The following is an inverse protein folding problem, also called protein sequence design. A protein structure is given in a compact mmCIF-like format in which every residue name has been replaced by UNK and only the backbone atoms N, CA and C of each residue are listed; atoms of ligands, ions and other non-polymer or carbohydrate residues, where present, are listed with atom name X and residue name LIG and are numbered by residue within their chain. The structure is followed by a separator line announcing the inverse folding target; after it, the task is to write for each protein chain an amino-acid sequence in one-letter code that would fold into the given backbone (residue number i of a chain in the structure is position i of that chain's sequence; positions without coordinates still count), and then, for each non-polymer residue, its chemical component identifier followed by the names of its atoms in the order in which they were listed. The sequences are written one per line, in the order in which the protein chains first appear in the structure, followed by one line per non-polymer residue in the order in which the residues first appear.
data_IF_516327108295
#
_entry.id   IF_516327108295
#
_cell.length_a   1.000
_cell.length_b   1.000
_cell.length_c   1.000
_cell.angle_alpha   90.00
_cell.angle_beta   90.00
_cell.angle_gamma   90.00
#
_symmetry.space_group_name_H-M   'P 1'
#
loop_
_entity.id
_entity.type
_entity.pdbx_description
1 polymer ?
#
# COMPACT_ATOMS: atom_id res chain seq x y z
N UNK A 1 -22.05 -0.13 -12.13
CA UNK A 1 -21.26 -1.28 -12.66
C UNK A 1 -20.34 -1.31 -11.80
N UNK A 2 -18.83 -0.20 -11.65
CA UNK A 2 -17.76 -0.37 -11.06
C UNK A 2 -18.24 -0.83 -9.15
N UNK A 3 -19.72 -0.23 -8.95
CA UNK A 3 -19.79 -0.51 -7.21
C UNK A 3 -19.91 -1.99 -6.81
N UNK A 4 -20.17 -3.24 -8.10
CA UNK A 4 -20.44 -4.15 -8.21
C UNK A 4 -19.15 -4.93 -8.09
N UNK A 5 -17.89 -4.57 -8.11
CA UNK A 5 -16.63 -5.04 -8.26
C UNK A 5 -16.14 -5.55 -6.71
N UNK A 6 -15.77 -6.41 -6.30
CA UNK A 6 -15.58 -7.05 -5.09
C UNK A 6 -14.16 -6.70 -4.99
N UNK A 7 -14.34 -5.72 -3.17
CA UNK A 7 -14.07 -5.20 -2.55
C UNK A 7 -13.52 -3.33 -2.76
N UNK A 8 -14.62 -3.32 -3.63
CA UNK A 8 -15.09 -2.09 -3.90
C UNK A 8 -16.47 -1.15 -2.83
N UNK A 9 -16.36 -0.50 -1.81
CA UNK A 9 -16.94 0.21 -1.28
C UNK A 9 -17.97 1.36 -1.75
N UNK A 10 -17.45 2.08 -2.61
CA UNK A 10 -18.69 2.73 -3.30
C UNK A 10 -17.99 3.27 -4.09
N UNK A 11 -18.52 4.01 -5.30
CA UNK A 11 -17.74 4.98 -6.23
C UNK A 11 -18.50 6.25 -6.52
N UNK A 12 -17.62 6.78 -6.02
CA UNK A 12 -17.95 8.67 -5.66
C UNK A 12 -17.75 9.72 -6.95
N UNK A 13 -18.74 10.40 -7.64
CA UNK A 13 -18.76 11.04 -8.82
C UNK A 13 -18.76 12.37 -8.64
N UNK A 14 -17.73 13.07 -9.22
CA UNK A 14 -17.44 14.20 -9.07
C UNK A 14 -17.61 15.02 -10.81
N UNK A 15 -18.06 16.29 -10.49
CA UNK A 15 -18.63 17.31 -12.12
C UNK A 15 -19.75 16.46 -12.60
N UNK A 16 -19.66 17.42 -13.63
CA UNK A 16 -21.49 16.96 -14.46
C UNK A 16 -22.44 17.97 -14.03
N UNK A 17 -23.63 17.36 -14.86
CA UNK A 17 -24.61 17.99 -14.32
C UNK A 17 -26.20 17.09 -13.93
N UNK A 18 -26.47 17.10 -13.03
CA UNK A 18 -27.59 16.36 -12.78
C UNK A 18 -28.90 17.13 -13.66
N UNK A 19 -29.45 15.94 -14.65
CA UNK A 19 -30.86 16.10 -15.42
C UNK A 19 -31.70 16.71 -14.65
N UNK A 20 -32.17 17.78 -14.09
CA UNK A 20 -33.62 17.90 -13.58
C UNK A 20 -34.50 18.62 -14.76
N UNK A 21 -35.92 18.41 -14.44
CA UNK A 21 -36.90 18.74 -15.06
C UNK A 21 -37.41 19.81 -13.99
N UNK A 22 -37.30 21.15 -14.67
CA UNK A 22 -37.47 22.29 -14.09
C UNK A 22 -38.54 22.91 -14.39
N UNK A 23 -39.16 23.39 -13.23
CA UNK A 23 -40.81 24.10 -13.51
C UNK A 23 -40.26 25.45 -13.31
N UNK A 24 -40.69 26.60 -13.78
CA UNK A 24 -40.49 28.13 -12.95
C UNK A 24 -41.18 28.85 -13.06
N UNK A 25 -42.41 28.94 -12.33
CA UNK A 25 -43.35 29.46 -12.36
C UNK A 25 -43.48 31.11 -12.23
N UNK A 26 -43.68 31.45 -12.93
CA UNK A 26 -44.07 33.06 -13.25
C UNK A 26 -44.97 33.96 -12.43
N UNK A 27 -44.73 34.54 -11.29
CA UNK A 27 -45.54 35.30 -9.91
C UNK A 27 -46.53 36.03 -10.55
N UNK A 28 -46.58 36.25 -11.92
CA UNK A 28 -47.65 37.42 -12.57
C UNK A 28 -49.15 36.61 -13.31
N UNK A 29 -47.99 35.24 -13.65
CA UNK A 29 -49.00 34.09 -14.13
C UNK A 29 -50.26 33.12 -13.20
N UNK A 30 -49.29 32.93 -12.06
CA UNK A 30 -49.67 32.75 -11.07
C UNK A 30 -50.73 33.57 -10.19
N UNK A 31 -50.32 34.65 -10.08
CA UNK A 31 -51.83 35.93 -9.53
C UNK A 31 -53.01 36.29 -10.64
N UNK A 32 -52.32 36.27 -11.83
CA UNK A 32 -53.88 36.13 -12.95
C UNK A 32 -54.12 34.92 -12.76
N UNK A 33 -54.24 33.98 -13.38
CA UNK A 33 -54.84 32.64 -12.73
C UNK A 33 -55.53 32.36 -11.16
N UNK A 34 -54.86 33.14 -10.77
CA UNK A 34 -55.47 32.92 -9.07
C UNK A 34 -54.87 31.82 -8.63
N UNK A 35 -54.18 31.22 -9.07
CA UNK A 35 -53.09 29.81 -8.07
C UNK A 35 -52.13 30.35 -7.54
N UNK A 36 -52.12 29.40 -6.21
CA UNK A 36 -51.14 29.60 -5.18
C UNK A 36 -50.04 29.01 -5.44
N UNK A 37 -48.33 28.93 -4.91
CA UNK A 37 -47.63 28.31 -5.25
C UNK A 37 -47.21 27.09 -4.54
N UNK A 38 -48.27 26.77 -3.62
CA UNK A 38 -48.43 25.37 -2.65
C UNK A 38 -49.33 24.76 -3.99
N UNK A 39 -50.15 25.34 -4.42
CA UNK A 39 -51.44 24.27 -5.21
C UNK A 39 -50.58 23.69 -6.37
N UNK A 40 -49.76 24.75 -7.23
CA UNK A 40 -49.11 24.04 -8.27
C UNK A 40 -48.07 22.80 -7.39
N UNK A 41 -47.41 22.88 -6.49
CA UNK A 41 -46.58 21.69 -5.89
C UNK A 41 -47.17 20.91 -5.85
N UNK A 42 -48.71 21.06 -4.76
CA UNK A 42 -49.38 19.80 -4.84
C UNK A 42 -50.35 19.02 -5.43
N UNK A 43 -50.20 19.92 -6.62
CA UNK A 43 -50.63 19.14 -8.31
C UNK A 43 -49.66 18.24 -9.02
N UNK A 44 -48.18 18.97 -8.63
CA UNK A 44 -46.96 18.12 -9.47
C UNK A 44 -47.11 17.26 -8.68
N UNK A 45 -47.00 16.94 -7.39
CA UNK A 45 -46.63 15.90 -6.37
C UNK A 45 -47.74 14.83 -6.52
N UNK A 46 -49.01 15.38 -6.67
CA UNK A 46 -50.32 14.53 -7.05
C UNK A 46 -50.03 13.92 -8.35
N UNK A 47 -49.47 14.31 -9.50
CA UNK A 47 -49.57 14.12 -11.17
C UNK A 47 -48.36 13.27 -11.01
N UNK A 48 -47.66 12.91 -10.10
CA UNK A 48 -46.88 11.89 -10.66
C UNK A 48 -46.18 10.31 -9.76
N UNK A 49 -47.56 10.03 -9.51
CA UNK A 49 -47.29 8.75 -8.42
C UNK A 49 -48.41 7.25 -9.43
N UNK A 50 -47.83 6.07 -8.68
CA UNK A 50 -48.36 5.01 -9.03
C UNK A 50 -49.30 4.23 -8.30
N UNK A 51 -50.71 4.28 -8.18
CA UNK A 51 -51.53 3.63 -7.61
C UNK A 51 -51.89 2.25 -8.32
N UNK A 52 -52.07 1.50 -7.39
CA UNK A 52 -52.66 -0.36 -7.10
C UNK A 52 -53.87 -0.08 -7.07
N UNK A 53 -54.59 -0.64 -7.83
CA UNK A 53 -56.36 -0.41 -7.76
C UNK A 53 -57.07 -2.09 -7.29
N UNK A 54 -55.67 -3.07 -6.96
CA UNK A 54 -55.57 -5.17 -6.57
C UNK A 54 -55.95 -5.38 -7.91
N UNK A 55 -56.26 -6.59 -7.80
CA UNK A 55 -56.66 -7.40 -8.89
C UNK A 55 -58.45 -7.64 -9.49
N UNK A 56 -58.57 -7.87 -10.49
CA UNK A 56 -60.12 -8.40 -11.14
C UNK A 56 -60.02 -9.98 -11.82
N UNK A 57 -61.16 -10.54 -10.75
CA UNK A 57 -60.52 -11.94 -11.33
C UNK A 57 -61.98 -11.94 -12.63
N UNK A 58 -61.30 -12.87 -13.33
CA UNK A 58 -62.06 -13.02 -14.98
C UNK A 58 -61.99 -14.45 -15.49
N UNK A 59 -62.84 -15.28 -15.81
CA UNK A 59 -62.26 -16.58 -15.82
C UNK A 59 -61.23 -17.14 -15.55
N UNK A 60 -61.28 -17.28 -13.87
CA UNK A 60 -60.82 -17.89 -13.32
C UNK A 60 -59.09 -17.21 -13.77
N UNK A 61 -58.94 -15.91 -14.09
CA UNK A 61 -57.42 -15.35 -13.78
C UNK A 61 -57.70 -14.46 -13.12
N UNK A 62 -56.47 -13.61 -12.07
CA UNK A 62 -56.17 -12.58 -11.45
C UNK A 62 -55.93 -11.39 -11.96
N UNK A 63 -56.62 -10.34 -12.35
CA UNK A 63 -55.59 -9.48 -13.72
C UNK A 63 -56.14 -8.25 -13.12
N UNK A 64 -54.39 -8.06 -12.55
CA UNK A 64 -53.61 -7.05 -11.75
C UNK A 64 -53.98 -5.87 -12.29
N UNK A 65 -54.94 -4.57 -11.80
CA UNK A 65 -55.00 -3.41 -12.25
C UNK A 65 -54.26 -2.41 -11.91
N UNK A 66 -53.35 -1.86 -12.52
CA UNK A 66 -52.52 -0.66 -12.28
C UNK A 66 -52.75 0.26 -12.72
N UNK A 67 -52.57 1.46 -11.94
CA UNK A 67 -52.73 2.71 -12.83
C UNK A 67 -51.66 3.67 -12.65
N UNK A 68 -50.49 4.12 -14.35
CA UNK A 68 -49.44 4.28 -14.35
C UNK A 68 -49.54 5.59 -14.69
N UNK A 69 -49.41 6.92 -13.44
CA UNK A 69 -49.70 8.12 -14.12
C UNK A 69 -48.12 8.85 -14.00
N UNK A 70 -47.00 8.29 -14.51
CA UNK A 70 -45.69 8.89 -14.28
C UNK A 70 -45.63 9.64 -14.88
N UNK A 71 -45.49 11.02 -15.29
CA UNK A 71 -44.73 12.07 -16.14
C UNK A 71 -43.23 11.43 -16.65
N UNK A 72 -43.16 11.07 -17.86
CA UNK A 72 -42.39 10.78 -19.03
C UNK A 72 -41.60 11.77 -19.43
N UNK A 73 -42.32 12.66 -20.16
CA UNK A 73 -41.93 13.99 -21.13
C UNK A 73 -42.14 14.96 -20.45
N UNK A 74 -41.95 16.17 -20.97
CA UNK A 74 -41.71 17.68 -20.44
C UNK A 74 -43.40 18.06 -20.91
N UNK A 75 -43.84 18.10 -21.84
CA UNK A 75 -45.24 18.08 -22.42
C UNK A 75 -46.22 17.61 -21.46
N UNK A 76 -45.98 16.27 -21.27
CA UNK A 76 -46.91 15.66 -20.23
C UNK A 76 -46.81 16.22 -18.71
N UNK A 77 -45.72 16.83 -17.95
CA UNK A 77 -45.44 17.71 -17.05
C UNK A 77 -46.33 19.05 -17.48
N UNK A 78 -45.79 19.85 -18.24
CA UNK A 78 -46.86 20.87 -18.66
C UNK A 78 -48.10 20.92 -18.38
N UNK A 79 -48.91 19.93 -19.60
CA UNK A 79 -50.40 19.71 -19.79
C UNK A 79 -50.30 19.34 -18.20
N UNK A 80 -49.92 18.92 -17.13
CA UNK A 80 -50.59 19.22 -16.06
C UNK A 80 -51.38 19.44 -14.96
N UNK A 81 -52.88 19.09 -14.54
CA UNK A 81 -53.88 20.00 -14.40
C UNK A 81 -53.79 20.39 -13.27
N UNK A 82 -54.03 21.89 -12.41
CA UNK A 82 -54.15 22.28 -10.90
C UNK A 82 -54.89 22.64 -10.65
N UNK A 83 -55.95 23.42 -11.47
CA UNK A 83 -57.43 23.66 -10.94
C UNK A 83 -57.79 23.65 -12.42
N UNK A 84 -59.41 22.89 -11.70
CA UNK A 84 -60.55 23.77 -12.89
C UNK A 84 -61.32 24.56 -12.38
N UNK A 85 -61.25 25.84 -12.72
CA UNK A 85 -62.18 26.74 -12.44
C UNK A 85 -63.77 26.69 -13.70
N UNK A 86 -64.67 26.76 -13.37
CA UNK A 86 -66.07 27.01 -14.36
C UNK A 86 -65.98 25.73 -15.86
N UNK A 87 -65.29 25.13 -15.34
CA UNK A 87 -64.99 23.91 -16.69
C UNK A 87 -63.79 24.29 -17.58
N UNK A 88 -62.86 25.22 -17.24
CA UNK A 88 -61.39 25.78 -17.76
C UNK A 88 -60.37 25.34 -17.28
N UNK A 89 -59.50 23.69 -17.17
CA UNK A 89 -58.90 23.58 -16.53
C UNK A 89 -57.19 24.55 -16.61
N UNK A 90 -56.79 25.21 -15.56
CA UNK A 90 -55.69 25.36 -15.73
C UNK A 90 -54.32 24.33 -15.78
N UNK A 91 -53.81 24.55 -16.27
CA UNK A 91 -52.00 23.43 -16.49
C UNK A 91 -51.25 24.27 -16.30
N UNK A 92 -49.42 23.45 -15.78
CA UNK A 92 -48.88 23.93 -15.24
C UNK A 92 -47.92 24.31 -16.50
N UNK A 93 -47.95 24.40 -17.89
CA UNK A 93 -47.85 25.72 -18.80
C UNK A 93 -48.46 26.45 -18.75
N UNK A 94 -49.80 27.00 -18.11
CA UNK A 94 -50.30 28.47 -18.50
C UNK A 94 -49.52 29.51 -17.04
N UNK A 95 -49.05 28.81 -15.97
CA UNK A 95 -48.28 29.69 -14.72
C UNK A 95 -46.64 29.38 -15.09
N UNK A 96 -46.70 28.26 -15.52
CA UNK A 96 -44.88 28.52 -15.33
C UNK A 96 -44.22 27.80 -16.73
N UNK A 97 -43.28 27.98 -16.62
CA UNK A 97 -42.03 27.45 -17.64
C UNK A 97 -41.48 25.85 -17.43
N UNK A 98 -41.88 25.11 -18.56
CA UNK A 98 -40.98 23.58 -18.26
C UNK A 98 -40.38 23.55 -18.69
N UNK A 99 -38.88 23.31 -18.49
CA UNK A 99 -37.72 22.67 -19.14
C UNK A 99 -36.88 22.04 -18.72
N UNK A 100 -36.00 21.34 -19.44
CA UNK A 100 -34.70 20.47 -19.33
C UNK A 100 -34.14 21.68 -18.46
N UNK A 101 -34.04 21.39 -17.08
CA UNK A 101 -33.27 22.10 -16.24
C UNK A 101 -31.79 21.46 -15.97
N UNK A 102 -30.78 21.70 -14.72
CA UNK A 102 -29.99 21.67 -14.17
C UNK A 102 -29.72 21.51 -13.02
N UNK A 103 -29.96 20.45 -11.94
CA UNK A 103 -29.78 20.52 -10.75
C UNK A 103 -28.65 21.70 -9.93
N UNK A 104 -28.38 22.93 -9.13
CA UNK A 104 -27.38 23.42 -8.72
C UNK A 104 -26.23 22.31 -8.10
N UNK A 105 -24.99 22.50 -8.95
CA UNK A 105 -23.96 21.30 -8.45
C UNK A 105 -23.47 22.00 -7.20
N UNK A 106 -23.11 21.24 -6.53
CA UNK A 106 -22.08 21.34 -5.12
C UNK A 106 -20.54 20.96 -5.18
N UNK A 107 -20.50 20.72 -6.83
CA UNK A 107 -18.53 20.39 -7.08
C UNK A 107 -18.83 20.17 -8.99
N UNK A 108 -17.30 20.27 -8.60
CA UNK A 108 -17.17 20.49 -10.10
C UNK A 108 -15.52 19.82 -10.24
N UNK A 109 -15.56 18.91 -11.53
CA UNK A 109 -14.18 18.43 -11.79
C UNK A 109 -13.63 18.64 -13.45
N UNK A 110 -12.13 18.93 -13.33
CA UNK A 110 -11.60 19.41 -14.11
C UNK A 110 -10.36 18.51 -15.05
N UNK A 111 -10.14 18.11 -15.94
CA UNK A 111 -8.68 17.72 -16.52
C UNK A 111 -7.96 18.00 -17.49
N UNK A 112 -7.16 18.78 -17.33
CA UNK A 112 -6.15 19.49 -18.48
C UNK A 112 -6.75 20.72 -18.94
N UNK A 113 -7.52 21.15 -18.23
CA UNK A 113 -8.38 22.61 -18.65
C UNK A 113 -9.35 22.59 -19.30
N UNK A 114 -10.30 21.73 -19.21
CA UNK A 114 -11.63 20.97 -19.68
C UNK A 114 -12.38 20.39 -18.95
N UNK A 115 -13.50 20.92 -18.48
CA UNK A 115 -14.18 20.37 -17.31
C UNK A 115 -14.42 18.67 -17.81
N UNK A 116 -14.13 18.03 -16.85
CA UNK A 116 -14.66 16.67 -17.10
C UNK A 116 -15.44 15.86 -15.77
N UNK A 117 -16.10 14.72 -16.12
CA UNK A 117 -16.74 13.88 -14.78
C UNK A 117 -15.19 13.04 -14.25
N UNK A 118 -15.10 12.86 -13.23
CA UNK A 118 -14.07 12.25 -12.13
C UNK A 118 -15.10 11.23 -11.29
N UNK A 119 -14.59 9.93 -11.27
CA UNK A 119 -15.29 9.03 -10.57
C UNK A 119 -14.00 8.15 -10.09
N UNK A 120 -14.05 8.40 -8.89
CA UNK A 120 -13.46 7.50 -7.63
C UNK A 120 -14.07 6.13 -7.36
N UNK A 121 -13.40 5.22 -7.28
CA UNK A 121 -13.45 4.11 -6.57
C UNK A 121 -13.13 4.16 -5.46
N UNK A 122 -13.77 3.74 -4.16
CA UNK A 122 -13.43 3.80 -2.42
C UNK A 122 -13.51 2.45 -2.35
N UNK A 123 -12.00 2.09 -2.13
CA UNK A 123 -11.89 0.67 -1.04
C UNK A 123 -12.05 0.60 -0.05
N UNK A 124 -13.24 -0.63 0.08
CA UNK A 124 -13.29 -1.49 1.11
C UNK A 124 -12.19 -1.16 2.58
N UNK A 125 -12.71 -0.80 3.94
CA UNK A 125 -11.30 -0.81 4.69
C UNK A 125 -10.89 -2.08 4.97
N UNK A 126 -9.02 -2.39 4.78
CA UNK A 126 -8.48 -3.84 5.35
C UNK A 126 -8.69 -4.62 3.73
N UNK A 127 -8.88 -3.87 2.56
CA UNK A 127 -9.04 -4.73 1.56
C UNK A 127 -7.40 -4.57 0.65
N UNK A 128 -7.11 -5.62 -0.13
CA UNK A 128 -5.23 -4.86 -0.68
C UNK A 128 -5.91 -3.83 -2.10
N UNK A 129 -5.18 -2.51 -2.09
CA UNK A 129 -5.31 -1.93 -2.58
C UNK A 129 -4.81 -2.16 -4.19
N UNK A 130 -4.17 -2.77 -4.47
CA UNK A 130 -3.05 -3.56 -5.67
C UNK A 130 -4.65 -4.24 -6.46
N UNK A 131 -4.89 -5.29 -5.37
CA UNK A 131 -5.80 -6.52 -6.07
C UNK A 131 -7.33 -5.64 -6.57
N UNK A 132 -7.83 -4.46 -5.77
CA UNK A 132 -9.11 -3.62 -6.17
C UNK A 132 -9.14 -2.86 -7.24
N UNK A 133 -7.69 -2.20 -7.39
CA UNK A 133 -7.44 -1.53 -8.46
C UNK A 133 -7.37 -2.37 -9.96
N UNK A 134 -6.69 -3.22 -9.79
CA UNK A 134 -6.60 -4.43 -11.08
C UNK A 134 -7.87 -4.72 -10.99
N UNK A 135 -8.76 -5.40 -10.53
CA UNK A 135 -9.98 -5.31 -10.71
C UNK A 135 -11.04 -4.01 -11.45
N UNK A 136 -11.15 -3.71 -10.84
CA UNK A 136 -11.61 -1.62 -11.21
C UNK A 136 -11.10 -2.07 -12.47
N UNK A 137 -9.82 -1.65 -13.00
CA UNK A 137 -8.84 -1.71 -14.13
C UNK A 137 -9.72 -2.53 -14.95
N UNK A 138 -9.95 -3.65 -14.97
CA UNK A 138 -10.20 -4.81 -15.82
C UNK A 138 -11.63 -4.09 -15.62
N UNK A 139 -12.53 -4.27 -14.97
CA UNK A 139 -13.89 -3.94 -15.11
C UNK A 139 -14.15 -2.37 -15.84
N UNK A 140 -13.41 -1.66 -15.63
CA UNK A 140 -12.88 -0.12 -16.80
C UNK A 140 -12.82 -0.63 -18.06
N UNK A 141 -12.37 -1.70 -18.34
CA UNK A 141 -11.91 -2.10 -20.30
C UNK A 141 -13.43 -2.93 -20.47
N UNK A 142 -14.00 -3.52 -19.72
CA UNK A 142 -15.44 -4.32 -20.24
C UNK A 142 -16.05 -3.54 -20.36
N UNK A 143 -16.38 -2.28 -19.30
CA UNK A 143 -16.93 -1.07 -19.45
C UNK A 143 -17.37 -0.53 -20.89
N UNK A 144 -15.87 -0.27 -21.19
CA UNK A 144 -15.10 0.66 -22.33
C UNK A 144 -16.06 0.12 -23.69
N UNK A 145 -16.40 -0.93 -23.91
CA UNK A 145 -17.30 -1.24 -24.68
C UNK A 145 -18.14 -1.49 -24.91
N UNK A 146 -19.01 -0.80 -23.80
CA UNK A 146 -20.44 -0.47 -23.41
C UNK A 146 -20.96 0.73 -23.96
N UNK A 147 -19.63 1.73 -23.84
CA UNK A 147 -19.99 3.10 -24.16
C UNK A 147 -20.28 4.11 -25.03
N UNK A 148 -21.36 4.99 -24.98
CA UNK A 148 -21.54 5.20 -26.77
C UNK A 148 -20.37 6.09 -27.46
N UNK A 149 -20.47 5.96 -28.22
CA UNK A 149 -19.70 7.24 -29.56
C UNK A 149 -18.96 8.43 -28.96
N UNK A 150 -17.98 8.66 -28.69
CA UNK A 150 -17.53 9.65 -28.20
C UNK A 150 -17.29 9.79 -26.63
N UNK A 151 -18.05 9.13 -25.75
CA UNK A 151 -17.45 8.92 -24.38
C UNK A 151 -15.66 7.35 -24.22
N UNK A 152 -15.16 8.67 -23.45
CA UNK A 152 -13.80 7.92 -22.75
C UNK A 152 -13.61 7.70 -21.78
N UNK A 153 -13.54 6.73 -20.81
CA UNK A 153 -12.94 7.20 -19.79
C UNK A 153 -11.66 6.48 -19.74
N UNK A 154 -10.45 7.16 -18.78
CA UNK A 154 -9.58 6.91 -18.73
C UNK A 154 -8.82 7.35 -17.68
N UNK A 155 -8.19 6.06 -16.70
CA UNK A 155 -7.59 6.73 -15.37
C UNK A 155 -6.91 7.66 -14.87
N UNK A 156 -7.19 8.70 -14.27
CA UNK A 156 -5.79 9.51 -14.14
C UNK A 156 -4.78 9.23 -12.80
N UNK A 157 -5.26 8.71 -11.92
CA UNK A 157 -4.68 7.68 -10.86
C UNK A 157 -5.08 6.31 -10.51
N UNK A 158 -4.18 5.41 -10.53
CA UNK A 158 -4.12 4.29 -10.73
C UNK A 158 -2.32 3.66 -9.66
N UNK A 159 -2.79 3.45 -8.10
CA UNK A 159 -2.18 2.79 -7.09
C UNK A 159 -1.25 1.76 -7.43
N UNK A 160 -1.92 1.09 -8.18
CA UNK A 160 -1.01 -0.38 -8.80
C UNK A 160 0.30 0.13 -9.21
N UNK A 161 0.33 1.38 -10.04
CA UNK A 161 2.12 1.44 -10.85
C UNK A 161 3.06 1.87 -9.66
N UNK A 162 2.27 2.40 -8.13
CA UNK A 162 3.50 3.52 -7.30
C UNK A 162 3.88 1.79 -6.47
N UNK A 163 2.58 0.37 -6.65
CA UNK A 163 2.79 -0.19 -5.73
C UNK A 163 4.07 -1.48 -6.52
N UNK A 164 3.77 -1.64 -7.54
CA UNK A 164 4.49 -2.25 -9.03
C UNK A 164 5.88 -1.66 -8.88
N UNK A 165 5.89 -0.29 -9.23
CA UNK A 165 7.38 0.22 -8.88
C UNK A 165 8.27 0.12 -7.34
N UNK A 166 7.26 0.04 -6.58
CA UNK A 166 7.57 -0.32 -5.32
C UNK A 166 8.50 -1.38 -4.77
N UNK A 167 7.86 -2.75 -5.28
CA UNK A 167 8.11 -4.01 -5.19
C UNK A 167 9.04 -4.31 -5.78
N UNK A 168 9.71 -3.91 -7.21
CA UNK A 168 10.36 -3.87 -8.07
C UNK A 168 11.83 -3.41 -7.63
N UNK A 169 11.47 -2.25 -7.00
CA UNK A 169 12.84 -1.81 -6.50
C UNK A 169 13.19 -1.94 -4.89
N UNK A 170 12.10 -2.64 -4.24
CA UNK A 170 11.90 -3.87 -3.20
C UNK A 170 13.05 -5.20 -3.64
N UNK A 171 12.39 -5.70 -5.08
CA UNK A 171 12.97 -7.31 -5.07
C UNK A 171 14.22 -6.29 -6.13
N UNK A 172 14.65 -5.77 -6.37
CA UNK A 172 16.13 -5.29 -6.91
C UNK A 172 16.88 -4.96 -5.77
N UNK A 173 16.66 -4.42 -4.20
CA UNK A 173 17.70 -4.14 -3.41
C UNK A 173 17.90 -5.31 -2.80
N UNK A 174 16.64 -6.42 -2.38
CA UNK A 174 17.09 -8.02 -1.87
C UNK A 174 18.38 -8.65 -2.58
N UNK A 175 17.64 -8.90 -4.06
CA UNK A 175 18.64 -9.55 -4.73
C UNK A 175 20.10 -9.14 -4.85
N UNK A 176 20.12 -7.77 -4.97
CA UNK A 176 21.43 -6.87 -5.28
C UNK A 176 22.07 -7.28 -3.49
N UNK A 177 21.21 -6.98 -2.41
CA UNK A 177 22.21 -6.63 -0.71
C UNK A 177 22.44 -8.55 -0.56
N UNK A 178 20.98 -9.33 -0.89
CA UNK A 178 21.56 -11.06 -1.15
C UNK A 178 23.20 -11.46 -1.85
N UNK A 179 23.33 -10.91 -2.80
CA UNK A 179 24.29 -11.05 -3.53
C UNK A 179 25.26 -10.35 -3.39
N UNK A 180 25.39 -9.18 -2.57
CA UNK A 180 26.84 -8.74 -1.70
C UNK A 180 27.15 -9.65 -0.65
N UNK A 181 26.01 -10.40 0.46
CA UNK A 181 26.71 -11.09 1.53
C UNK A 181 26.87 -12.61 0.60
N UNK A 182 26.30 -12.78 -0.21
CA UNK A 182 26.73 -14.03 -0.54
C UNK A 182 27.88 -13.81 -1.17
N UNK A 183 28.67 -12.52 -2.06
CA UNK A 183 29.63 -12.36 -1.86
C UNK A 183 30.74 -12.24 -0.92
N UNK A 184 30.34 -11.48 -0.17
CA UNK A 184 31.02 -11.81 1.37
C UNK A 184 31.45 -12.95 1.92
N UNK A 185 30.45 -13.72 2.44
CA UNK A 185 30.11 -15.15 2.89
C UNK A 185 31.44 -16.04 1.95
N UNK A 186 31.49 -15.87 0.55
CA UNK A 186 32.71 -16.68 0.24
C UNK A 186 33.70 -16.07 0.21
N UNK A 187 33.97 -15.18 0.19
CA UNK A 187 35.25 -14.49 0.44
C UNK A 187 35.70 -14.56 1.92
N UNK A 188 34.91 -14.48 3.12
CA UNK A 188 35.18 -15.15 4.48
C UNK A 188 35.69 -16.22 4.53
N UNK A 189 34.44 -17.19 4.37
CA UNK A 189 34.72 -18.29 4.82
C UNK A 189 35.69 -19.61 3.99
N UNK A 190 35.61 -19.20 2.53
CA UNK A 190 36.61 -20.10 1.58
C UNK A 190 36.73 -21.13 1.19
N UNK A 191 35.67 -21.71 1.57
CA UNK A 191 34.95 -23.12 1.54
C UNK A 191 33.82 -22.56 0.45
N UNK A 192 33.78 -22.79 -0.76
CA UNK A 192 32.19 -22.60 -1.71
C UNK A 192 31.27 -23.54 -0.77
N UNK A 193 31.66 -24.67 -0.76
CA UNK A 193 30.30 -25.58 -0.21
C UNK A 193 30.02 -25.03 1.22
N UNK A 194 30.12 -24.72 1.86
CA UNK A 194 29.88 -23.80 3.52
C UNK A 194 29.62 -22.77 3.21
N UNK A 195 29.90 -21.85 2.30
CA UNK A 195 29.18 -20.81 1.76
C UNK A 195 27.84 -20.90 1.01
N UNK A 196 27.68 -21.97 0.11
CA UNK A 196 26.44 -22.34 -0.90
C UNK A 196 25.20 -22.69 0.18
N UNK A 197 25.94 -23.19 1.69
CA UNK A 197 24.61 -23.77 2.58
C UNK A 197 24.71 -22.63 3.61
N UNK A 198 25.34 -21.87 3.68
CA UNK A 198 24.80 -20.07 4.75
C UNK A 198 24.24 -19.89 3.76
N UNK A 199 24.25 -19.12 2.32
CA UNK A 199 23.43 -18.94 1.68
C UNK A 199 22.32 -19.16 1.41
N UNK A 200 22.32 -20.61 1.51
CA UNK A 200 20.53 -21.41 1.16
C UNK A 200 19.70 -20.81 2.80
N UNK A 201 20.33 -20.41 3.63
CA UNK A 201 19.97 -20.18 5.18
C UNK A 201 19.09 -18.87 4.51
N UNK A 202 19.03 -17.62 3.78
CA UNK A 202 18.79 -16.60 3.40
C UNK A 202 17.23 -17.04 2.83
N UNK A 203 17.59 -17.73 1.71
CA UNK A 203 15.94 -18.06 0.82
C UNK A 203 14.76 -18.89 1.81
N UNK A 204 15.48 -20.14 2.83
CA UNK A 204 14.82 -21.18 3.49
C UNK A 204 14.13 -19.99 4.89
N UNK A 205 14.99 -18.77 5.50
CA UNK A 205 14.37 -18.25 6.08
C UNK A 205 13.53 -17.30 6.31
N UNK A 206 13.60 -16.72 4.72
CA UNK A 206 12.54 -15.88 4.13
C UNK A 206 11.35 -16.44 3.80
N UNK A 207 11.35 -17.98 3.41
CA UNK A 207 10.24 -18.87 3.22
C UNK A 207 9.35 -19.19 4.44
N UNK A 208 10.54 -19.08 5.70
CA UNK A 208 9.76 -19.36 6.99
C UNK A 208 9.13 -18.51 7.21
N UNK A 209 9.54 -16.49 7.22
CA UNK A 209 9.13 -15.60 7.60
C UNK A 209 7.68 -15.22 6.57
N UNK A 210 7.58 -15.28 5.29
CA UNK A 210 6.51 -15.22 4.52
C UNK A 210 5.26 -16.23 4.54
N UNK A 211 5.97 -17.41 4.91
CA UNK A 211 4.57 -18.73 5.61
C UNK A 211 3.97 -17.81 6.82
N UNK A 212 4.80 -17.89 7.60
CA UNK A 212 4.34 -17.13 8.80
C UNK A 212 3.21 -15.71 8.85
N UNK A 213 3.96 -14.84 8.00
CA UNK A 213 3.09 -13.51 8.08
C UNK A 213 2.26 -13.56 7.22
N UNK A 214 2.05 -14.56 6.30
CA UNK A 214 0.15 -15.61 5.80
C UNK A 214 -0.64 -15.76 6.56
N UNK A 215 0.33 -16.57 7.40
CA UNK A 215 -0.73 -17.19 8.97
C UNK A 215 -1.07 -15.94 9.52
N UNK A 216 -0.63 -15.02 9.94
CA UNK A 216 -0.63 -14.12 10.92
C UNK A 216 -1.38 -12.89 10.47
N UNK A 217 -1.71 -12.36 8.98
CA UNK A 217 -2.35 -11.95 8.54
C UNK A 217 -1.54 -10.46 8.40
N UNK A 218 0.12 -10.38 8.23
CA UNK A 218 1.11 -9.59 8.23
C UNK A 218 1.06 -9.03 6.64
N UNK A 219 1.07 -7.95 6.80
CA UNK A 219 1.02 -7.30 5.47
C UNK A 219 2.71 -7.38 4.89
N UNK A 220 2.60 -7.86 3.63
CA UNK A 220 4.04 -7.46 3.22
C UNK A 220 3.99 -6.28 1.91
N UNK A 221 4.76 -5.26 2.57
CA UNK A 221 4.82 -4.23 1.99
C UNK A 221 6.49 -3.38 2.25
N UNK A 222 6.46 -2.68 1.73
CA UNK A 222 8.05 -1.46 1.45
C UNK A 222 8.64 -1.66 2.82
N UNK A 223 7.90 -1.02 3.94
CA UNK A 223 8.53 -1.57 4.80
C UNK A 223 9.05 -2.72 5.68
N UNK A 224 7.58 -3.21 5.71
CA UNK A 224 7.83 -5.02 6.30
C UNK A 224 9.28 -5.91 5.00
N UNK A 225 9.43 -5.49 4.09
CA UNK A 225 10.01 -6.35 3.09
C UNK A 225 11.38 -5.76 3.09
N UNK A 226 11.88 -4.37 3.36
CA UNK A 226 12.62 -3.74 3.04
C UNK A 226 13.67 -3.48 4.33
N UNK A 227 13.30 -3.92 6.25
CA UNK A 227 13.58 -4.27 7.28
C UNK A 227 13.90 -5.69 7.47
N UNK A 228 14.10 -6.55 6.23
CA UNK A 228 15.13 -7.73 6.54
C UNK A 228 16.47 -7.01 6.13
N UNK A 229 17.23 -7.09 7.08
CA UNK A 229 18.97 -7.09 7.12
C UNK A 229 19.11 -9.11 7.07
N UNK A 230 19.60 -8.80 5.68
CA UNK A 230 20.40 -10.43 5.31
C UNK A 230 21.29 -10.83 6.20
N UNK A 231 22.09 -9.80 6.61
CA UNK A 231 23.37 -9.88 7.47
C UNK A 231 23.17 -10.34 8.83
N UNK A 232 22.32 -10.15 9.56
CA UNK A 232 21.36 -10.61 11.25
C UNK A 232 20.78 -11.39 10.18
N UNK A 233 20.49 -11.88 9.44
CA UNK A 233 19.58 -13.62 9.33
C UNK A 233 20.54 -14.55 8.89
N UNK A 234 21.70 -14.48 8.87
CA UNK A 234 22.95 -15.30 8.57
C UNK A 234 23.79 -15.67 9.20
N UNK A 235 24.13 -14.20 10.79
CA UNK A 235 24.98 -14.40 11.55
C UNK A 235 25.14 -15.33 12.53
N UNK A 236 23.87 -16.18 12.86
CA UNK A 236 23.86 -17.42 13.58
C UNK A 236 24.27 -18.68 12.67
N UNK A 237 24.07 -18.58 11.57
CA UNK A 237 24.31 -19.78 10.70
C UNK A 237 25.73 -19.72 10.26
N UNK A 238 26.71 -18.14 10.17
CA UNK A 238 27.60 -18.40 9.85
C UNK A 238 28.79 -18.87 10.90
N UNK A 239 28.37 -18.31 12.27
CA UNK A 239 29.50 -18.83 13.55
C UNK A 239 28.72 -20.27 13.42
N UNK A 240 27.47 -21.08 13.42
CA UNK A 240 27.40 -22.10 13.22
C UNK A 240 28.59 -22.92 12.40
N UNK A 241 28.50 -22.59 11.11
CA UNK A 241 29.21 -23.09 10.49
C UNK A 241 30.47 -23.45 10.79
N UNK A 242 31.63 -21.90 10.73
CA UNK A 242 32.75 -22.27 11.47
C UNK A 242 33.27 -22.63 12.77
N UNK A 243 32.50 -22.56 13.39
CA UNK A 243 32.65 -23.46 14.54
C UNK A 243 32.67 -24.73 14.10
N UNK A 244 31.63 -25.32 13.67
CA UNK A 244 31.47 -27.06 12.73
C UNK A 244 32.83 -27.37 11.87
N UNK A 245 33.26 -26.21 10.80
CA UNK A 245 34.13 -26.54 10.42
C UNK A 245 35.45 -26.80 11.04
N UNK A 246 35.68 -25.84 12.27
CA UNK A 246 36.97 -25.83 12.75
C UNK A 246 36.79 -27.24 14.02
N UNK A 247 35.78 -27.24 14.43
CA UNK A 247 35.53 -28.54 15.05
C UNK A 247 35.73 -30.18 14.22
N UNK A 248 35.37 -30.24 13.15
CA UNK A 248 35.86 -31.24 12.06
C UNK A 248 37.42 -31.36 12.03
N UNK A 249 38.05 -30.10 11.71
CA UNK A 249 39.36 -30.01 11.17
C UNK A 249 40.22 -30.41 12.86
N UNK A 250 40.16 -29.84 13.74
CA UNK A 250 40.61 -30.39 15.12
C UNK A 250 40.58 -31.79 15.10
N UNK A 251 39.65 -32.25 15.40
CA UNK A 251 39.05 -33.73 15.05
C UNK A 251 39.98 -34.83 14.07
N UNK A 252 39.76 -34.07 13.17
CA UNK A 252 40.56 -35.03 11.67
C UNK A 252 42.35 -35.20 12.42
N UNK A 253 42.65 -33.71 12.73
CA UNK A 253 43.70 -33.70 13.57
C UNK A 253 44.65 -34.31 13.95
N UNK A 254 43.32 -34.38 15.18
CA UNK A 254 43.53 -35.45 16.58
C UNK A 254 43.70 -37.08 16.21
N UNK A 255 42.52 -37.56 15.09
CA UNK A 255 42.93 -38.79 15.06
C UNK A 255 43.51 -39.12 13.33
N UNK A 256 44.34 -38.49 13.01
CA UNK A 256 44.82 -38.59 11.91
C UNK A 256 44.33 -39.26 10.36
N UNK A 257 42.67 -39.10 10.79
CA UNK A 257 42.35 -40.09 9.59
C UNK A 257 41.42 -39.66 8.74
N UNK A 258 40.32 -39.92 7.78
CA UNK A 258 39.02 -38.83 7.44
C UNK A 258 38.04 -39.54 7.90
N UNK A 259 37.23 -38.76 9.07
CA UNK A 259 35.69 -38.80 9.58
C UNK A 259 34.85 -39.91 8.76
N UNK A 260 34.40 -40.64 9.19
CA UNK A 260 33.35 -41.45 8.88
C UNK A 260 31.84 -40.65 8.81
N UNK A 261 31.03 -40.63 8.24
CA UNK A 261 29.69 -39.72 8.08
C UNK A 261 29.22 -39.74 9.18
N UNK A 262 28.87 -41.05 10.47
CA UNK A 262 28.67 -40.76 11.83
C UNK A 262 28.85 -40.06 12.61
N UNK A 263 30.77 -40.41 12.54
CA UNK A 263 31.71 -39.60 13.36
C UNK A 263 31.48 -37.96 12.85
N UNK A 264 31.49 -37.13 11.79
CA UNK A 264 31.13 -36.20 11.57
C UNK A 264 29.52 -35.73 11.90
N UNK A 265 28.76 -36.34 12.00
CA UNK A 265 27.45 -35.69 12.65
C UNK A 265 27.55 -35.75 13.87
N UNK A 266 28.22 -36.56 15.10
CA UNK A 266 28.42 -36.83 16.19
C UNK A 266 29.30 -35.46 16.60
N UNK A 267 30.59 -35.03 15.77
CA UNK A 267 31.21 -33.54 15.95
C UNK A 267 30.39 -32.97 15.63
N UNK A 268 29.24 -32.51 14.17
CA UNK A 268 28.57 -31.02 14.21
C UNK A 268 27.77 -31.04 15.09
N UNK A 269 26.74 -32.32 15.53
CA UNK A 269 26.32 -32.02 16.82
C UNK A 269 26.41 -31.60 17.86
N UNK A 270 27.96 -31.93 18.92
CA UNK A 270 28.30 -31.22 19.48
C UNK A 270 28.54 -29.90 19.34
N UNK A 271 29.56 -29.47 18.38
CA UNK A 271 29.88 -28.17 17.83
C UNK A 271 28.55 -27.46 17.75
N UNK A 272 27.17 -27.48 17.38
CA UNK A 272 25.98 -26.99 17.52
C UNK A 272 25.30 -26.45 18.84
N UNK A 273 25.38 -27.80 19.65
CA UNK A 273 25.15 -27.73 21.09
C UNK A 273 26.15 -26.46 22.03
N UNK A 274 27.58 -26.61 21.53
CA UNK A 274 28.21 -25.50 22.26
C UNK A 274 27.72 -24.04 21.53
N UNK A 275 27.77 -24.19 20.29
CA UNK A 275 27.16 -22.74 19.77
C UNK A 275 25.51 -22.14 20.07
N UNK A 276 25.27 -22.88 20.49
CA UNK A 276 23.61 -23.22 20.92
C UNK A 276 23.13 -21.97 21.63
N UNK A 277 24.03 -21.71 23.52
CA UNK A 277 23.91 -20.89 23.91
C UNK A 277 24.10 -19.46 23.45
N UNK A 278 25.60 -19.29 23.15
CA UNK A 278 25.88 -17.40 23.01
C UNK A 278 25.02 -17.32 21.64
N UNK A 279 24.50 -18.16 20.32
CA UNK A 279 23.65 -17.60 19.58
C UNK A 279 22.13 -16.96 20.10
N UNK A 280 21.74 -18.38 20.79
CA UNK A 280 20.57 -17.95 21.36
C UNK A 280 20.09 -16.51 22.07
N UNK A 281 21.39 -16.84 22.88
CA UNK A 281 21.56 -15.09 23.96
C UNK A 281 21.25 -14.09 23.00
N UNK A 282 22.11 -14.28 21.97
CA UNK A 282 22.28 -13.42 21.01
C UNK A 282 20.83 -12.88 20.29
N UNK A 283 20.54 -13.74 19.88
CA UNK A 283 19.18 -14.06 19.28
C UNK A 283 18.10 -13.22 20.02
N UNK A 284 18.13 -13.86 21.16
CA UNK A 284 17.23 -13.30 22.40
C UNK A 284 17.09 -12.00 22.61
N UNK A 285 18.60 -11.50 22.66
CA UNK A 285 18.79 -9.76 23.10
C UNK A 285 18.02 -9.23 21.46
N UNK A 286 18.47 -9.35 20.15
CA UNK A 286 17.91 -8.80 18.64
C UNK A 286 15.89 -8.76 19.06
N UNK A 287 15.60 -10.16 19.56
CA UNK A 287 14.65 -10.03 19.32
C UNK A 287 13.98 -9.23 20.66
N UNK A 288 14.15 -9.00 21.76
CA UNK A 288 14.19 -8.06 22.79
C UNK A 288 13.97 -6.66 22.23
N UNK A 289 15.17 -6.10 21.81
CA UNK A 289 15.26 -4.47 20.97
C UNK A 289 13.96 -4.53 20.22
N UNK A 290 13.37 -5.56 19.56
CA UNK A 290 12.52 -5.56 18.49
C UNK A 290 11.09 -5.34 18.84
N UNK A 291 10.83 -6.47 20.38
CA UNK A 291 9.53 -6.21 20.76
C UNK A 291 8.76 -5.15 21.57
N UNK A 292 9.52 -3.59 21.60
CA UNK A 292 9.12 -2.40 21.97
C UNK A 292 8.21 -1.78 20.71
N UNK A 293 9.08 -2.03 19.54
CA UNK A 293 8.22 -1.90 18.11
C UNK A 293 6.48 -2.18 18.06
N UNK A 294 6.49 -3.64 18.81
CA UNK A 294 4.75 -4.06 18.51
C UNK A 294 4.09 -3.15 19.56
N UNK A 295 4.72 -2.86 20.48
CA UNK A 295 3.64 -1.76 21.62
C UNK A 295 3.54 -0.60 21.25
N UNK A 296 4.27 -0.01 19.80
CA UNK A 296 3.79 1.43 19.31
C UNK A 296 2.17 1.34 19.41
N UNK A 297 1.91 2.97 19.41
CA UNK A 297 0.04 2.82 19.19
C UNK A 297 -0.06 3.52 17.86
N UNK A 298 -1.24 4.62 17.63
CA UNK A 298 -1.19 5.03 16.44
C UNK A 298 -0.50 4.77 15.04
N UNK A 299 -0.23 6.06 14.38
CA UNK A 299 0.33 6.24 13.21
C UNK A 299 1.77 5.42 13.20
N UNK A 300 2.36 5.35 14.13
CA UNK A 300 4.10 5.01 14.41
C UNK A 300 3.88 2.90 14.37
N UNK A 301 2.72 2.61 15.19
CA UNK A 301 2.75 1.34 15.42
C UNK A 301 1.88 0.71 14.05
N UNK A 302 1.14 1.55 13.37
CA UNK A 302 1.22 0.81 11.87
C UNK A 302 2.09 0.67 10.83
N UNK A 303 3.35 1.46 11.06
CA UNK A 303 3.88 1.60 9.97
C UNK A 303 5.16 0.61 10.43
N UNK A 304 5.63 1.07 12.02
CA UNK A 304 6.80 -0.01 12.27
C UNK A 304 6.64 -1.28 13.03
N UNK A 305 4.89 -2.02 13.61
CA UNK A 305 4.55 -2.76 13.72
C UNK A 305 4.83 -4.15 12.88
N UNK A 306 4.07 -4.26 12.01
CA UNK A 306 4.57 -5.39 10.74
C UNK A 306 6.22 -5.42 10.63
N UNK A 307 6.86 -4.34 10.58
CA UNK A 307 8.18 -4.38 10.15
C UNK A 307 9.21 -5.24 11.25
N UNK A 308 8.99 -4.88 12.45
CA UNK A 308 9.38 -5.58 13.60
C UNK A 308 8.96 -6.75 13.46
N UNK A 309 7.88 -7.27 13.23
CA UNK A 309 7.24 -9.05 13.19
C UNK A 309 7.83 -9.43 12.19
N UNK A 310 7.63 -9.00 10.59
CA UNK A 310 8.52 -9.80 9.70
C UNK A 310 10.01 -10.09 10.38
N UNK A 311 10.99 -8.63 10.66
CA UNK A 311 12.18 -9.50 11.15
C UNK A 311 11.80 -10.48 11.99
N UNK A 312 11.62 -10.63 13.13
CA UNK A 312 11.68 -11.34 14.25
C UNK A 312 11.29 -12.44 13.84
N UNK A 313 9.99 -12.82 12.99
CA UNK A 313 9.73 -14.28 12.54
C UNK A 313 10.96 -14.37 11.75
N UNK A 314 11.56 -13.69 10.77
CA UNK A 314 12.75 -14.13 9.72
C UNK A 314 13.97 -14.68 10.87
N UNK A 315 14.31 -13.79 11.73
CA UNK A 315 15.17 -14.75 12.79
C UNK A 315 14.79 -15.64 13.46
N UNK A 316 13.56 -15.95 13.44
CA UNK A 316 13.06 -17.43 14.26
C UNK A 316 13.10 -18.17 13.51
N UNK A 317 13.32 -18.40 11.88
CA UNK A 317 13.17 -19.07 11.07
C UNK A 317 14.86 -19.62 10.75
N UNK A 318 15.76 -18.27 10.62
CA UNK A 318 16.99 -18.18 10.71
C UNK A 318 18.07 -19.23 11.96
N UNK A 319 17.35 -19.11 12.83
CA UNK A 319 17.65 -19.66 14.22
C UNK A 319 17.35 -20.95 14.16
N UNK A 320 16.12 -21.54 13.85
CA UNK A 320 15.78 -22.96 13.70
C UNK A 320 16.68 -23.71 13.13
N UNK A 321 16.79 -23.21 11.87
CA UNK A 321 17.84 -23.56 10.32
C UNK A 321 19.50 -23.70 11.18
N UNK A 322 20.06 -22.61 11.61
CA UNK A 322 21.24 -22.88 12.24
C UNK A 322 21.72 -23.77 13.44
N UNK A 323 20.40 -24.53 13.97
CA UNK A 323 20.73 -25.45 14.48
C UNK A 323 20.28 -26.45 14.16
N UNK A 324 19.58 -26.60 13.20
CA UNK A 324 19.37 -27.65 12.12
C UNK A 324 19.68 -28.57 11.26
N UNK A 325 19.41 -27.40 10.11
CA UNK A 325 19.67 -27.85 8.88
C UNK A 325 21.21 -27.27 8.72
N UNK A 326 22.12 -26.18 9.32
CA UNK A 326 23.22 -25.68 9.06
C UNK A 326 24.21 -27.03 9.11
N UNK A 327 24.53 -27.79 10.39
CA UNK A 327 25.18 -28.53 10.87
C UNK A 327 25.11 -29.64 10.35
N UNK A 328 23.83 -30.12 10.30
CA UNK A 328 23.82 -31.71 9.51
C UNK A 328 23.92 -31.30 7.92
N UNK A 329 23.91 -30.24 7.23
CA UNK A 329 24.19 -30.33 5.94
C UNK A 329 25.45 -29.93 5.65
N UNK A 330 26.73 -28.91 6.94
CA UNK A 330 27.68 -28.95 6.61
C UNK A 330 28.48 -30.41 7.62
N UNK A 331 28.04 -31.47 8.12
CA UNK A 331 28.57 -32.89 8.17
C UNK A 331 28.33 -33.93 7.08
N UNK A 332 27.82 -33.91 6.05
CA UNK A 332 27.49 -33.89 4.94
C UNK A 332 28.03 -33.62 3.79
N UNK A 333 27.59 -32.46 3.01
CA UNK A 333 27.88 -31.79 2.24
C UNK A 333 29.24 -31.51 1.85
N UNK A 334 29.68 -31.00 2.86
CA UNK A 334 31.35 -30.19 2.80
C UNK A 334 32.56 -31.41 2.85
N UNK A 335 33.10 -31.15 1.80
CA UNK A 335 34.10 -31.77 1.53
C UNK A 335 35.27 -31.65 2.28
N UNK A 336 36.48 -32.82 2.84
CA UNK A 336 37.62 -32.86 3.33
C UNK A 336 38.67 -31.72 3.15
N UNK A 337 39.03 -30.60 3.35
CA UNK A 337 40.21 -30.15 2.83
C UNK A 337 41.24 -31.13 2.20
N UNK A 338 41.71 -31.01 0.99
CA UNK A 338 42.75 -32.00 0.57
C UNK A 338 44.15 -31.73 1.42
N UNK A 339 44.96 -32.79 1.78
CA UNK A 339 46.08 -32.69 2.29
C UNK A 339 47.31 -31.57 2.23
N UNK A 340 47.52 -30.86 3.39
CA UNK A 340 48.44 -29.37 2.85
C UNK A 340 48.39 -28.43 2.97
N UNK A 341 47.03 -28.19 3.22
CA UNK A 341 46.27 -26.81 3.70
C UNK A 341 46.26 -26.61 5.34
N UNK A 342 47.52 -26.50 5.34
CA UNK A 342 47.85 -26.38 7.26
C UNK A 342 46.36 -25.66 8.07
N UNK A 343 46.13 -24.48 7.86
CA UNK A 343 44.93 -23.85 8.51
C UNK A 343 43.93 -23.57 7.40
N UNK A 344 42.49 -23.84 7.60
CA UNK A 344 41.69 -23.57 7.22
C UNK A 344 41.14 -22.32 6.95
N UNK A 345 42.10 -21.44 7.22
CA UNK A 345 42.22 -19.99 7.21
C UNK A 345 42.06 -19.09 5.97
N UNK A 346 40.95 -18.31 5.28
CA UNK A 346 41.53 -17.88 4.04
C UNK A 346 42.79 -17.02 3.77
N UNK A 347 43.21 -16.48 2.84
CA UNK A 347 44.05 -15.44 2.89
C UNK A 347 44.04 -14.22 3.23
N UNK A 348 42.83 -13.76 2.92
CA UNK A 348 41.90 -12.87 3.95
C UNK A 348 42.01 -12.80 5.43
N UNK A 349 41.52 -13.44 6.16
CA UNK A 349 41.60 -13.37 7.22
C UNK A 349 42.39 -13.64 7.80
N UNK A 350 43.82 -14.56 7.65
CA UNK A 350 45.42 -14.50 7.85
C UNK A 350 45.48 -12.75 7.92
N UNK A 351 45.82 -12.36 6.49
CA UNK A 351 45.99 -10.85 6.74
C UNK A 351 45.03 -10.07 6.89
N UNK A 352 43.79 -10.24 7.40
CA UNK A 352 43.36 -9.28 8.97
C UNK A 352 44.01 -9.63 10.26
N UNK A 353 44.06 -10.63 10.36
CA UNK A 353 44.78 -11.45 12.00
C UNK A 353 45.83 -10.58 12.39
N UNK A 354 47.17 -11.12 10.83
CA UNK A 354 48.43 -10.69 11.25
C UNK A 354 48.21 -8.85 11.01
N UNK A 355 47.29 -7.69 10.84
CA UNK A 355 46.92 -6.54 11.12
C UNK A 355 46.44 -6.05 12.42
N UNK A 356 45.25 -6.97 12.71
CA UNK A 356 44.40 -7.11 13.84
C UNK A 356 45.61 -6.83 14.95
N UNK A 357 46.27 -8.35 15.16
CA UNK A 357 47.22 -8.66 16.29
C UNK A 357 48.30 -7.56 17.34
N UNK A 358 48.66 -6.90 16.23
CA UNK A 358 49.56 -5.86 16.50
C UNK A 358 48.87 -4.55 17.27
N UNK A 359 47.60 -4.00 16.44
CA UNK A 359 46.75 -3.09 17.03
C UNK A 359 45.86 -3.61 18.31
N UNK A 360 45.95 -4.90 18.45
CA UNK A 360 44.97 -5.06 19.76
C UNK A 360 46.24 -4.88 20.82
N UNK A 361 47.20 -5.78 20.58
CA UNK A 361 48.10 -5.49 21.56
C UNK A 361 49.11 -4.13 21.96
N UNK A 362 48.75 -3.56 20.80
CA UNK A 362 48.93 -1.32 21.37
C UNK A 362 48.04 -1.17 22.06
N UNK A 363 46.47 -1.66 21.90
CA UNK A 363 45.27 -1.25 22.55
C UNK A 363 45.42 -1.35 23.64
N UNK A 364 45.79 -3.02 24.30
CA UNK A 364 45.96 -3.20 25.49
C UNK A 364 46.79 -2.98 26.39
N UNK A 365 48.00 -2.39 25.72
CA UNK A 365 49.08 -1.96 26.55
C UNK A 365 49.00 -0.40 26.75
N UNK A 366 47.71 0.35 26.27
CA UNK A 366 47.61 1.97 26.45
C UNK A 366 45.56 1.94 26.55
N UNK A 367 45.26 1.27 27.82
CA UNK A 367 43.90 1.01 27.68
C UNK A 367 43.30 2.71 28.01
N UNK A 368 43.97 3.29 28.68
CA UNK A 368 43.58 5.00 28.77
C UNK A 368 43.71 5.84 27.58
N UNK A 369 44.40 5.78 26.70
CA UNK A 369 44.12 5.95 25.12
C UNK A 369 42.98 5.82 24.90
N UNK A 370 42.48 4.33 24.41
CA UNK A 370 41.45 3.87 24.13
C UNK A 370 40.63 4.33 24.89
N UNK A 371 40.70 4.33 25.78
CA UNK A 371 38.94 4.98 26.45
C UNK A 371 39.22 6.28 26.12
N UNK A 372 39.53 7.24 25.82
CA UNK A 372 39.84 8.96 25.74
C UNK A 372 39.34 8.95 24.48
N UNK A 373 40.12 8.14 23.46
CA UNK A 373 39.49 8.03 22.12
C UNK A 373 37.90 7.31 22.07
N UNK A 374 37.49 6.84 22.57
CA UNK A 374 36.11 6.57 22.68
C UNK A 374 35.14 7.60 22.91
N UNK A 375 35.92 8.26 24.17
CA UNK A 375 34.92 9.27 24.52
C UNK A 375 34.70 10.06 23.45
N UNK A 376 35.94 10.82 23.40
CA UNK A 376 36.05 11.73 22.20
C UNK A 376 35.41 11.26 21.27
N UNK A 377 34.96 10.22 20.98
CA UNK A 377 34.13 9.29 19.58
C UNK A 377 32.68 9.48 20.21
N UNK A 378 32.52 9.61 21.24
CA UNK A 378 31.07 9.80 22.03
C UNK A 378 31.22 11.17 21.39
N UNK A 379 31.58 12.17 22.46
CA UNK A 379 31.44 13.66 22.05
C UNK A 379 31.08 13.76 20.92
N UNK A 380 32.13 13.69 19.85
CA UNK A 380 31.62 13.97 18.48
C UNK A 380 30.78 13.82 18.08
N UNK A 381 29.80 12.02 18.12
CA UNK A 381 29.10 11.35 17.93
C UNK A 381 27.49 12.46 18.90
N UNK A 382 28.01 12.62 20.05
CA UNK A 382 26.80 13.43 20.34
C UNK A 382 26.41 15.20 20.19
N UNK A 383 27.67 16.19 19.49
CA UNK A 383 27.65 16.78 19.03
C UNK A 383 27.22 16.61 17.53
N UNK A 384 27.69 15.60 16.88
CA UNK A 384 27.22 15.55 15.53
C UNK A 384 25.41 15.65 15.02
N UNK A 385 25.02 14.84 16.58
CA UNK A 385 23.17 14.29 16.88
C UNK A 385 22.92 15.81 16.90
N UNK A 386 23.02 16.55 17.85
CA UNK A 386 22.94 17.91 18.01
C UNK A 386 22.47 18.94 17.15
N UNK A 387 23.30 18.73 15.98
CA UNK A 387 23.11 18.89 14.93
C UNK A 387 22.09 18.46 13.89
N UNK A 388 21.48 17.38 13.86
CA UNK A 388 20.97 16.45 12.66
C UNK A 388 18.84 17.01 13.28
N UNK A 389 18.51 17.30 12.42
CA UNK A 389 17.12 18.26 12.43
C UNK A 389 16.08 16.88 12.43
N UNK A 390 15.42 16.86 12.82
CA UNK A 390 13.85 15.77 13.19
C UNK A 390 12.97 15.84 12.28
N UNK A 391 12.64 14.86 11.73
CA UNK A 391 11.45 14.69 10.77
C UNK A 391 10.60 13.85 11.33
N UNK A 392 9.55 13.35 11.31
CA UNK A 392 8.51 12.48 11.61
C UNK A 392 8.62 11.03 10.86
N UNK A 393 8.75 10.85 9.06
CA UNK A 393 8.79 10.05 8.33
C UNK A 393 9.27 10.45 7.27
N UNK A 394 10.28 10.14 6.64
CA UNK A 394 11.31 10.80 5.47
C UNK A 394 10.01 10.30 3.75
N UNK A 395 9.84 12.08 3.59
CA UNK A 395 9.14 11.94 2.45
C UNK A 395 9.27 10.84 0.98
N UNK A 396 8.00 9.80 0.82
CA UNK A 396 7.89 9.11 0.26
C UNK A 396 7.95 10.11 -0.99
N UNK A 397 8.53 9.54 -2.23
CA UNK A 397 8.24 10.32 -4.07
C UNK A 397 7.37 9.27 -4.21
N UNK A 398 6.02 9.70 -4.70
CA UNK A 398 4.94 8.81 -5.35
C UNK A 398 4.84 9.23 -6.60
N UNK A 399 5.59 10.12 -7.42
CA UNK A 399 5.72 10.63 -8.70
C UNK A 399 4.86 11.34 -9.14
N UNK A 400 3.49 11.47 -8.01
CA UNK A 400 1.81 12.85 -7.92
C UNK A 400 2.31 13.44 -6.87
N UNK A 401 1.95 14.28 -7.50
CA UNK A 401 1.60 15.52 -6.24
C UNK A 401 0.71 16.33 -6.50
N UNK A 402 0.08 16.18 -4.98
CA UNK A 402 -1.26 16.95 -4.34
C UNK A 402 -1.42 18.58 -4.46
N UNK A 403 -1.48 19.07 -5.20
CA UNK A 403 -1.49 20.42 -5.22
C UNK A 403 -3.02 20.98 -4.48
N UNK A 404 -2.94 21.59 -3.79
CA UNK A 404 -4.05 22.58 -2.64
C UNK A 404 -3.81 24.15 -2.82
N UNK A 405 -4.90 24.34 -3.80
CA UNK A 405 -5.18 25.69 -3.92
C UNK A 405 -6.09 26.19 -3.17
N UNK A 406 -6.11 26.67 -1.89
CA UNK A 406 -7.16 27.06 -0.85
C UNK A 406 -7.47 28.60 -1.77
N UNK A 407 -8.94 29.09 -1.63
CA UNK A 407 -9.71 30.30 -1.78
C UNK A 407 -10.08 30.71 -0.95
N UNK A 408 -11.17 31.71 -1.30
CA UNK A 408 -11.64 32.43 -0.09
C UNK A 408 -12.92 31.51 -0.20
N UNK A 409 -13.67 31.28 1.15
CA UNK A 409 -14.95 30.85 1.15
C UNK A 409 -16.02 31.44 0.62
N UNK A 410 -16.56 32.76 -0.10
CA UNK A 410 -17.96 33.06 -0.83
C UNK A 410 -17.18 33.08 -2.25
N UNK A 411 -15.99 32.21 -2.69
CA UNK A 411 -15.96 31.95 -4.63
C UNK A 411 -17.22 31.16 -4.98
N UNK A 412 -17.95 31.62 -5.65
CA UNK A 412 -19.00 30.91 -6.35
C UNK A 412 -18.35 29.60 -6.94
N UNK A 413 -18.49 28.60 -7.12
CA UNK A 413 -18.24 26.92 -7.87
C UNK A 413 -17.67 27.47 -9.34
N UNK A 414 -18.32 28.15 -10.36
CA UNK A 414 -18.29 28.80 -11.42
C UNK A 414 -17.08 29.67 -11.12
N UNK A 415 -16.61 30.60 -10.44
CA UNK A 415 -15.25 31.07 -10.38
C UNK A 415 -14.28 30.35 -9.82
N UNK A 416 -14.57 29.90 -9.43
CA UNK A 416 -13.94 28.44 -8.33
C UNK A 416 -13.26 27.61 -9.79
N UNK A 417 -14.00 27.30 -10.79
CA UNK A 417 -14.02 26.24 -11.75
C UNK A 417 -13.09 27.29 -12.72
N UNK A 418 -13.14 28.41 -13.09
CA UNK A 418 -12.22 29.25 -14.27
C UNK A 418 -11.28 29.40 -13.77
N UNK A 419 -10.96 29.90 -11.95
CA UNK A 419 -9.66 29.91 -11.51
C UNK A 419 -8.74 28.32 -11.87
N UNK A 420 -9.64 27.13 -11.48
CA UNK A 420 -8.81 25.88 -11.46
C UNK A 420 -8.32 26.38 -13.19
N UNK A 421 -8.96 26.02 -14.25
CA UNK A 421 -8.53 25.73 -14.94
C UNK A 421 -7.05 26.44 -15.89
N UNK A 422 -6.84 27.45 -15.45
CA UNK A 422 -5.73 28.70 -15.62
C UNK A 422 -4.79 27.90 -14.45
N UNK A 423 -4.66 27.33 -13.43
CA UNK A 423 -3.92 27.00 -12.71
C UNK A 423 -3.51 25.50 -13.58
N UNK A 424 -4.76 24.64 -13.78
CA UNK A 424 -4.04 23.10 -14.64
C UNK A 424 -3.32 23.48 -16.23
N UNK A 425 -3.99 24.80 -16.61
CA UNK A 425 -2.78 25.10 -17.49
C UNK A 425 -1.67 25.29 -17.63
N UNK A 426 -1.45 26.16 -16.69
CA UNK A 426 0.13 26.75 -16.22
C UNK A 426 0.78 25.07 -15.29
N UNK A 427 0.14 24.75 -14.71
CA UNK A 427 0.90 23.40 -14.51
C UNK A 427 1.07 22.15 -15.72
N UNK A 428 0.18 22.74 -16.26
CA UNK A 428 0.11 21.34 -17.73
C UNK A 428 1.37 21.95 -18.38
N UNK A 429 1.97 23.56 -18.73
CA UNK A 429 2.75 23.58 -19.61
C UNK A 429 3.99 23.21 -18.97
N UNK A 430 4.18 22.54 -17.87
CA UNK A 430 5.49 22.16 -17.30
C UNK A 430 6.08 20.86 -18.00
N UNK A 431 7.28 20.74 -18.65
CA UNK A 431 7.51 19.54 -19.33
C UNK A 431 7.20 18.10 -18.41
N UNK A 432 7.58 18.54 -17.60
CA UNK A 432 7.40 17.05 -15.95
C UNK A 432 5.75 16.58 -15.74
N UNK A 433 5.00 17.28 -15.90
CA UNK A 433 3.55 17.24 -15.97
C UNK A 433 3.02 16.35 -16.88
N UNK A 434 2.66 14.70 -16.75
CA UNK A 434 2.23 14.08 -17.85
C UNK A 434 0.60 14.55 -17.60
N UNK A 435 -0.14 14.81 -16.58
CA UNK A 435 -1.56 15.25 -16.47
C UNK A 435 -1.81 16.05 -15.25
N UNK A 436 -2.86 16.82 -15.46
CA UNK A 436 -3.38 17.43 -14.33
C UNK A 436 -4.43 17.51 -14.10
N UNK A 437 -5.24 16.72 -13.11
CA UNK A 437 -6.88 16.74 -12.54
C UNK A 437 -7.34 17.37 -11.15
N UNK A 438 -8.45 17.93 -11.58
CA UNK A 438 -8.95 18.85 -10.20
C UNK A 438 -10.10 18.44 -9.79
N UNK A 439 -10.57 18.55 -8.37
CA UNK A 439 -12.03 18.50 -7.97
C UNK A 439 -11.97 19.58 -7.21
N UNK A 440 -13.08 19.98 -7.38
CA UNK A 440 -13.64 21.44 -6.59
C UNK A 440 -14.93 21.56 -6.18
N UNK A 441 -14.98 22.06 -4.81
CA UNK A 441 -16.22 21.78 -4.03
C UNK A 441 -16.88 19.73 -3.89
N UNK A 442 -17.92 19.69 -3.30
CA UNK A 442 -17.83 18.69 -2.32
C UNK A 442 -18.78 17.89 -3.70
N UNK A 443 -17.92 16.28 -3.71
CA UNK A 443 -18.57 15.08 -4.32
C UNK A 443 -19.59 14.68 -3.91
N UNK A 444 -20.04 13.88 -4.71
CA UNK A 444 -21.67 13.09 -4.33
C UNK A 444 -22.19 12.40 -2.91
N UNK A 445 -20.92 11.60 -3.07
CA UNK A 445 -20.80 10.74 -1.55
C UNK A 445 -19.67 11.82 -0.44
N UNK A 446 -20.12 12.69 0.53
CA UNK A 446 -19.16 13.51 1.17
C UNK A 446 -18.05 12.98 2.27
N UNK A 447 -17.41 11.91 1.38
CA UNK A 447 -16.47 11.14 1.86
C UNK A 447 -15.25 11.98 2.29
N UNK A 448 -14.42 12.87 1.58
CA UNK A 448 -13.61 13.69 1.67
C UNK A 448 -14.17 14.70 1.74
N UNK A 449 -13.57 15.31 3.49
CA UNK A 449 -13.61 16.58 3.88
C UNK A 449 -12.98 17.43 3.04
N UNK A 450 -13.13 18.21 1.92
CA UNK A 450 -13.00 19.43 1.12
C UNK A 450 -12.73 20.86 1.97
N UNK A 451 -11.38 21.24 2.18
CA UNK A 451 -11.52 22.49 2.97
C UNK A 451 -12.37 23.72 2.18
N UNK A 452 -13.16 24.45 3.03
CA UNK A 452 -14.22 25.47 2.58
C UNK A 452 -13.97 26.50 1.21
#
# INVERSE_FOLDING_TARGET
QLRGVDGVAGVDVQGGYVKEYAVHPDPARLAAYGVGLVQLVEALEHANRIAGAGYVNRAGEAWIVRADARIRTLEELAATPILNRNGQVVRVSDVAVVEIGRAPRLGSASSDGHETVLGAALMLQGENSRQVAQRVGEKLKSIEASLPPGVRVRPVLDRTALVEATIGTVEHNLVLGAALVIAVLFLALGNVRAAIITALVIPLAFLFAATAMNRFGISANLLSLGALDFGLIVDGAVVVVENTLRRLSLERQRLGQSLTLAQRLTVAAAAAREMARPAAFGQAIILLVYAPLLMFEGVEGKMFGPMAATVMLALAGAFILSFTFVPALTAIWVREPKAGHEDGETKISRAVRDRYQPLLTRALRRPRLVLAGAGAALVAGVLAFATLGSEFVPQLDEGDILVQALRVPSTSLEQSQAMQFRVETTLKALPEVERVFTRTGTAEVASDPMPP
#
